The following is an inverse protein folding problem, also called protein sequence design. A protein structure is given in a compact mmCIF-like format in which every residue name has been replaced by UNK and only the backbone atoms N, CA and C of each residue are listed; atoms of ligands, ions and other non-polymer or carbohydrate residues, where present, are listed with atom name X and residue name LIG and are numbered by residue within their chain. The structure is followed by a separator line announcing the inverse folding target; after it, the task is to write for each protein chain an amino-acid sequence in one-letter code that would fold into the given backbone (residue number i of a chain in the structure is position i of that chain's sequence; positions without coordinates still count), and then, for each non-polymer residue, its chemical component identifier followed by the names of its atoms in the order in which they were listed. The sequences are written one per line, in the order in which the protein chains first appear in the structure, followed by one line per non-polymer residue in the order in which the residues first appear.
data_IF_531684969775
#
_entry.id   IF_531684969775
#
_cell.length_a   1.000
_cell.length_b   1.000
_cell.length_c   1.000
_cell.angle_alpha   90.00
_cell.angle_beta   90.00
_cell.angle_gamma   90.00
#
_symmetry.space_group_name_H-M   'P 1'
#
loop_
_entity.id
_entity.type
_entity.pdbx_description
1 polymer ?
#
# COMPACT_ATOMS: atom_id res chain seq x y z
N UNK A 1 41.55 13.84 51.84
CA UNK A 1 41.09 13.78 50.36
C UNK A 1 39.74 13.27 50.42
N UNK A 2 38.55 14.32 50.48
CA UNK A 2 38.61 14.26 48.52
C UNK A 2 37.41 13.02 48.05
N UNK A 3 36.30 13.37 48.40
CA UNK A 3 35.14 14.23 47.62
C UNK A 3 34.68 13.26 46.85
N UNK A 4 33.07 12.32 47.42
CA UNK A 4 32.05 12.27 46.05
C UNK A 4 30.77 12.69 47.02
N UNK A 5 29.65 12.99 46.10
CA UNK A 5 28.37 13.49 46.45
C UNK A 5 27.63 12.29 46.87
N UNK A 6 26.62 12.00 47.51
CA UNK A 6 25.30 11.64 47.54
C UNK A 6 24.15 12.93 47.22
N UNK A 7 23.47 12.61 46.52
CA UNK A 7 22.12 13.18 46.50
C UNK A 7 21.21 12.03 46.18
N UNK A 8 20.35 11.30 46.97
CA UNK A 8 19.20 11.00 47.03
C UNK A 8 18.32 11.27 46.25
N UNK A 9 17.48 10.46 45.45
CA UNK A 9 15.84 10.74 45.40
C UNK A 9 15.18 9.79 44.95
N UNK A 10 13.87 9.48 45.17
CA UNK A 10 13.28 8.73 45.70
C UNK A 10 12.25 8.09 44.12
N UNK A 11 12.29 6.30 44.39
CA UNK A 11 11.36 6.06 43.32
C UNK A 11 9.49 6.63 43.41
N UNK A 12 9.40 6.92 42.27
CA UNK A 12 8.08 6.62 41.65
C UNK A 12 8.12 6.98 39.74
N UNK A 13 8.43 6.33 39.13
CA UNK A 13 8.00 6.56 37.54
C UNK A 13 7.66 5.07 37.44
N UNK A 14 5.99 6.06 37.13
CA UNK A 14 5.57 4.52 36.23
C UNK A 14 5.75 4.54 35.28
N UNK A 15 5.40 3.41 34.06
CA UNK A 15 5.83 3.27 32.89
C UNK A 15 5.07 4.41 31.74
N UNK A 16 5.32 5.63 31.52
CA UNK A 16 4.72 6.04 30.88
C UNK A 16 4.74 6.16 29.12
N UNK A 17 5.07 5.10 29.13
CA UNK A 17 5.04 4.61 27.18
C UNK A 17 4.07 4.98 27.07
N UNK A 18 3.46 5.75 25.48
CA UNK A 18 2.28 5.42 24.93
C UNK A 18 1.35 4.72 24.52
N UNK A 19 0.34 3.84 25.11
CA UNK A 19 -0.33 2.75 24.90
C UNK A 19 -0.56 2.35 23.13
N UNK A 20 -0.47 1.93 22.88
CA UNK A 20 -0.51 1.78 21.02
C UNK A 20 -1.64 1.91 20.95
N UNK A 21 -2.97 3.04 20.24
CA UNK A 21 -4.27 2.91 20.29
C UNK A 21 -4.45 1.49 19.30
N UNK A 22 -6.04 0.81 20.02
CA UNK A 22 -6.40 -0.30 19.08
C UNK A 22 -6.69 0.35 17.59
N UNK A 23 -6.61 -0.35 16.74
CA UNK A 23 -6.92 0.10 15.05
C UNK A 23 -8.18 -0.40 15.40
N UNK A 24 -9.40 1.13 15.78
CA UNK A 24 -10.67 0.97 15.18
C UNK A 24 -10.56 0.85 13.81
N UNK A 25 -12.06 -0.33 13.37
CA UNK A 25 -12.11 -0.74 12.34
C UNK A 25 -13.00 0.80 12.11
N UNK A 26 -12.79 0.94 10.77
CA UNK A 26 -13.63 2.74 10.38
C UNK A 26 -14.61 2.15 9.51
N UNK A 27 -15.85 2.57 9.88
CA UNK A 27 -17.23 2.94 9.09
C UNK A 27 -17.64 2.17 7.88
N UNK A 28 -18.79 1.44 7.67
CA UNK A 28 -19.57 1.41 6.99
C UNK A 28 -20.26 2.90 6.43
N UNK A 29 -19.94 3.55 5.27
CA UNK A 29 -20.89 4.49 5.10
C UNK A 29 -22.35 4.34 5.45
N UNK A 30 -23.42 5.42 5.58
CA UNK A 30 -24.36 5.59 5.73
C UNK A 30 -24.92 5.38 4.21
N UNK A 31 -26.33 4.90 4.28
CA UNK A 31 -26.82 4.60 2.86
C UNK A 31 -27.13 5.73 2.37
N UNK A 32 -26.98 6.60 0.93
CA UNK A 32 -27.30 7.37 0.51
C UNK A 32 -29.06 6.95 -0.40
N UNK A 33 -30.24 7.89 0.25
CA UNK A 33 -31.09 7.28 -0.71
C UNK A 33 -31.28 7.45 -2.38
N UNK A 34 -31.92 6.97 -3.04
CA UNK A 34 -31.58 7.07 -4.13
C UNK A 34 -32.42 8.31 -4.80
N UNK A 35 -31.90 8.67 -6.01
CA UNK A 35 -32.04 10.41 -6.71
C UNK A 35 -33.43 9.78 -7.47
N UNK A 36 -34.26 11.03 -7.35
CA UNK A 36 -35.78 10.70 -7.58
C UNK A 36 -35.69 11.02 -9.32
N UNK A 37 -36.49 10.00 -9.77
CA UNK A 37 -36.78 9.52 -11.60
C UNK A 37 -37.15 11.21 -11.92
N UNK A 38 -36.02 11.36 -12.91
CA UNK A 38 -36.30 12.38 -13.99
C UNK A 38 -36.33 11.88 -15.47
N UNK A 39 -37.97 11.97 -15.52
CA UNK A 39 -38.77 11.81 -17.29
C UNK A 39 -37.73 12.58 -18.42
N UNK A 40 -37.59 12.46 -19.57
CA UNK A 40 -37.20 12.72 -20.37
C UNK A 40 -37.52 13.63 -21.27
N UNK A 41 -37.46 15.22 -21.68
CA UNK A 41 -38.35 15.98 -22.10
C UNK A 41 -37.26 16.05 -23.14
N UNK A 42 -38.10 16.22 -24.68
CA UNK A 42 -37.74 16.27 -26.15
C UNK A 42 -37.55 17.72 -26.55
N UNK A 43 -36.23 17.94 -27.42
CA UNK A 43 -35.79 18.90 -28.31
C UNK A 43 -37.07 19.36 -29.26
N UNK A 44 -37.12 20.75 -29.27
CA UNK A 44 -37.60 21.20 -30.06
C UNK A 44 -37.82 22.62 -30.22
N UNK A 45 -36.50 23.50 -31.27
CA UNK A 45 -37.42 24.69 -32.16
C UNK A 45 -37.49 25.77 -31.66
N UNK A 46 -36.78 26.95 -31.79
CA UNK A 46 -36.68 28.22 -32.76
C UNK A 46 -37.92 29.49 -32.13
N UNK A 47 -36.89 30.46 -32.13
CA UNK A 47 -37.08 32.04 -32.09
C UNK A 47 -38.65 32.86 -30.88
N UNK A 48 -37.94 34.17 -30.79
CA UNK A 48 -37.97 35.92 -30.82
C UNK A 48 -39.30 35.98 -30.27
N UNK A 49 -39.24 37.21 -29.57
CA UNK A 49 -39.65 38.47 -29.64
C UNK A 49 -40.12 38.96 -27.76
N UNK A 50 -39.45 40.78 -27.80
CA UNK A 50 -39.23 41.60 -26.66
C UNK A 50 -40.60 41.67 -25.68
N UNK A 51 -40.63 41.49 -24.58
CA UNK A 51 -41.26 42.33 -23.17
C UNK A 51 -41.31 41.91 -21.66
N UNK A 52 -40.87 43.14 -20.97
CA UNK A 52 -39.94 43.69 -19.96
C UNK A 52 -40.35 43.22 -18.66
N UNK A 53 -39.15 42.50 -17.75
CA UNK A 53 -38.80 42.45 -16.43
C UNK A 53 -39.93 43.14 -15.43
N UNK A 54 -40.08 42.46 -13.94
CA UNK A 54 -38.55 42.32 -12.90
C UNK A 54 -38.44 41.11 -12.52
N UNK A 55 -36.81 41.15 -12.29
CA UNK A 55 -36.00 41.05 -11.04
C UNK A 55 -35.98 39.97 -10.19
N UNK A 56 -35.37 38.73 -10.26
CA UNK A 56 -34.30 37.93 -9.18
C UNK A 56 -33.11 37.89 -9.42
N UNK A 57 -32.59 38.52 -8.73
CA UNK A 57 -31.19 39.48 -9.07
C UNK A 57 -30.35 37.30 -9.24
N UNK A 58 -29.33 37.58 -10.39
CA UNK A 58 -28.19 36.44 -10.13
C UNK A 58 -27.09 37.48 -9.70
N UNK A 59 -26.38 36.93 -8.95
CA UNK A 59 -25.33 38.02 -8.34
C UNK A 59 -24.01 36.65 -8.47
N UNK A 60 -24.04 37.55 -10.48
CA UNK A 60 -22.49 36.76 -11.15
C UNK A 60 -21.46 37.69 -10.38
N UNK A 61 -21.14 37.08 -9.23
CA UNK A 61 -20.12 37.61 -9.00
C UNK A 61 -18.91 37.10 -9.85
N UNK A 62 -18.87 37.91 -10.59
CA UNK A 62 -16.82 37.79 -11.16
C UNK A 62 -15.98 37.64 -10.03
N UNK A 63 -15.34 36.36 -10.51
CA UNK A 63 -14.32 36.60 -9.82
C UNK A 63 -12.92 37.53 -10.95
N UNK A 64 -13.34 38.49 -10.86
CA UNK A 64 -12.22 39.87 -11.31
C UNK A 64 -10.72 39.28 -10.83
N UNK A 65 -10.27 38.48 -11.89
CA UNK A 65 -9.29 39.17 -12.20
C UNK A 65 -7.99 38.37 -11.00
N UNK A 66 -7.97 36.55 -10.77
CA UNK A 66 -7.01 36.01 -10.53
C UNK A 66 -5.27 36.76 -11.03
N UNK A 67 -4.70 37.19 -10.85
CA UNK A 67 -3.33 37.40 -11.23
C UNK A 67 -2.85 36.18 -11.35
N UNK A 68 -2.20 36.08 -12.70
CA UNK A 68 -1.76 34.91 -13.32
C UNK A 68 -0.53 33.83 -12.60
N UNK A 69 -0.01 35.21 -11.65
CA UNK A 69 1.15 34.71 -10.72
C UNK A 69 0.40 35.05 -9.29
N UNK A 70 -0.67 34.82 -8.69
CA UNK A 70 -0.58 34.52 -7.49
C UNK A 70 -0.35 33.48 -6.69
N UNK A 71 0.23 33.43 -5.50
CA UNK A 71 0.94 32.65 -4.90
C UNK A 71 -0.56 32.13 -3.93
N UNK A 72 -0.72 30.53 -4.08
CA UNK A 72 -1.75 30.18 -3.31
C UNK A 72 -1.92 30.96 -2.25
N UNK A 73 -3.25 30.87 -1.96
CA UNK A 73 -3.63 31.39 -0.15
C UNK A 73 -2.94 30.75 1.01
N UNK A 74 -2.75 31.52 1.80
CA UNK A 74 -2.09 30.42 2.92
C UNK A 74 -2.54 30.19 3.96
N UNK A 75 -3.02 28.80 4.23
CA UNK A 75 -3.71 28.15 5.46
C UNK A 75 -2.78 27.36 6.24
N UNK A 76 -3.11 27.70 7.25
CA UNK A 76 -2.17 26.94 8.62
C UNK A 76 -2.74 25.40 7.96
N UNK A 77 -1.64 24.78 8.20
CA UNK A 77 -1.81 23.11 8.73
C UNK A 77 -2.86 23.09 9.70
N UNK A 78 -3.46 21.39 8.98
CA UNK A 78 -4.25 20.96 10.42
C UNK A 78 -3.54 20.38 11.64
N UNK A 79 -4.47 19.90 12.63
CA UNK A 79 -3.77 19.35 14.14
C UNK A 79 -2.82 18.40 13.82
N UNK A 80 -2.87 17.66 12.91
CA UNK A 80 -2.25 16.53 12.82
C UNK A 80 -1.05 16.84 11.38
N UNK A 81 -0.45 18.14 11.55
CA UNK A 81 0.50 18.60 11.00
C UNK A 81 0.24 18.22 8.88
N UNK A 82 -0.80 17.74 8.93
CA UNK A 82 -1.19 18.00 7.40
C UNK A 82 -0.97 19.35 6.72
N UNK A 83 -0.73 19.06 5.31
CA UNK A 83 -1.23 20.38 4.18
C UNK A 83 -2.62 20.78 4.17
N UNK A 84 -3.33 21.19 4.35
CA UNK A 84 -4.45 21.88 3.86
C UNK A 84 -4.72 22.38 2.15
N UNK A 85 -5.49 21.72 1.62
CA UNK A 85 -5.57 22.06 0.48
C UNK A 85 -7.16 22.21 -0.11
N UNK A 86 -7.36 23.00 -1.11
CA UNK A 86 -8.55 23.35 -2.23
C UNK A 86 -8.15 22.66 -3.54
N UNK A 87 -9.39 21.90 -4.20
CA UNK A 87 -9.19 21.46 -5.40
C UNK A 87 -9.21 22.35 -5.92
N UNK A 88 -8.17 22.44 -7.56
CA UNK A 88 -8.07 23.55 -8.70
C UNK A 88 -7.34 24.94 -7.85
N UNK A 89 -6.81 24.83 -6.68
CA UNK A 89 -5.51 25.77 -6.12
C UNK A 89 -3.95 25.51 -6.48
N UNK A 90 -3.31 25.98 -6.71
CA UNK A 90 -1.80 25.70 -6.77
C UNK A 90 -1.01 25.22 -5.61
N UNK A 91 -0.30 24.67 -5.92
CA UNK A 91 0.98 24.22 -4.47
C UNK A 91 1.95 25.41 -4.89
N UNK A 92 2.47 25.33 -5.80
CA UNK A 92 3.17 26.61 -6.47
C UNK A 92 2.54 26.90 -8.09
N UNK A 93 2.75 27.66 -8.75
CA UNK A 93 2.71 28.26 -9.74
C UNK A 93 2.79 27.00 -11.33
N UNK A 94 3.58 26.56 -11.01
CA UNK A 94 3.80 25.16 -11.43
C UNK A 94 2.73 23.62 -10.95
N UNK A 95 2.30 23.86 -9.45
CA UNK A 95 1.68 22.43 -9.65
C UNK A 95 0.18 22.95 -9.40
N UNK A 96 -0.98 22.54 -10.28
CA UNK A 96 -2.14 22.82 -10.01
C UNK A 96 -3.31 21.53 -9.02
N UNK A 97 -3.75 21.43 -8.51
CA UNK A 97 -4.13 20.55 -7.87
C UNK A 97 -5.40 20.10 -8.40
N UNK A 98 -5.47 18.73 -8.52
CA UNK A 98 -6.82 18.21 -9.41
C UNK A 98 -7.90 17.29 -8.74
N UNK A 99 -7.01 16.53 -7.69
CA UNK A 99 -7.68 15.42 -6.56
C UNK A 99 -6.93 14.84 -5.80
N UNK A 100 -7.40 14.52 -5.07
CA UNK A 100 -6.67 13.79 -3.67
C UNK A 100 -6.54 12.22 -3.91
N UNK A 101 -5.28 11.62 -4.24
CA UNK A 101 -5.04 10.51 -4.34
C UNK A 101 -5.41 9.05 -3.12
N UNK A 102 -4.75 10.01 -2.00
CA UNK A 102 -4.42 8.98 -1.05
C UNK A 102 -4.04 10.24 0.65
N UNK A 103 -4.51 9.14 1.59
CA UNK A 103 -3.43 9.31 2.57
C UNK A 103 -3.39 8.57 3.53
N UNK A 104 -2.13 9.01 4.63
CA UNK A 104 -1.39 7.67 5.54
C UNK A 104 -0.74 8.45 6.24
N UNK A 105 0.15 7.72 7.33
CA UNK A 105 0.38 8.32 8.69
C UNK A 105 1.41 9.68 8.12
N UNK A 106 2.31 9.31 7.13
CA UNK A 106 3.31 10.37 6.72
C UNK A 106 2.70 11.85 6.06
N UNK A 107 1.57 11.79 5.36
CA UNK A 107 1.11 12.47 5.06
C UNK A 107 -0.02 12.53 3.51
N UNK A 108 -0.17 13.63 2.59
CA UNK A 108 -1.29 12.83 1.69
C UNK A 108 -0.63 12.84 0.10
N UNK A 109 -1.16 12.52 -0.62
CA UNK A 109 -0.80 12.59 -1.96
C UNK A 109 -2.10 13.24 -2.61
N UNK A 110 -1.73 13.98 -3.75
CA UNK A 110 -2.71 14.77 -4.54
C UNK A 110 -2.33 14.50 -6.19
N UNK A 111 -3.49 14.18 -7.16
CA UNK A 111 -3.23 14.19 -8.62
C UNK A 111 -2.58 15.90 -8.70
N UNK A 112 -2.14 16.32 -9.30
CA UNK A 112 -1.47 17.78 -10.42
C UNK A 112 -1.30 18.07 -11.47
N UNK A 113 -1.39 18.85 -11.85
CA UNK A 113 -1.26 19.43 -13.39
C UNK A 113 0.06 19.81 -13.19
N UNK A 114 1.49 19.44 -13.95
CA UNK A 114 2.60 20.17 -14.08
C UNK A 114 2.68 20.98 -15.40
N UNK A 115 2.41 22.32 -14.77
CA UNK A 115 2.13 23.53 -15.76
C UNK A 115 3.72 23.56 -16.77
N UNK A 116 4.76 23.21 -16.27
CA UNK A 116 5.68 23.28 -16.99
C UNK A 116 5.92 22.22 -18.36
N UNK A 117 5.80 21.17 -17.87
CA UNK A 117 5.95 19.70 -18.09
C UNK A 117 4.41 19.53 -19.23
N UNK A 118 3.06 20.06 -18.71
CA UNK A 118 2.04 19.75 -19.36
C UNK A 118 1.80 18.34 -18.89
N UNK A 119 2.18 18.02 -17.90
CA UNK A 119 2.14 16.04 -17.28
C UNK A 119 1.22 16.27 -16.41
N UNK A 120 0.52 15.45 -15.97
CA UNK A 120 0.04 14.39 -14.98
C UNK A 120 0.81 13.85 -13.99
N UNK A 121 0.48 14.55 -12.45
CA UNK A 121 2.45 14.33 -11.43
C UNK A 121 1.10 13.35 -10.24
N UNK A 122 1.78 12.80 -9.79
CA UNK A 122 0.87 12.65 -8.44
C UNK A 122 2.50 13.14 -7.06
N UNK A 123 1.69 14.03 -6.15
CA UNK A 123 2.77 14.61 -5.69
C UNK A 123 2.28 14.56 -4.25
N UNK A 124 3.40 13.51 -3.72
CA UNK A 124 3.23 13.26 -2.29
C UNK A 124 3.89 13.83 -1.02
N UNK A 125 2.95 15.01 -0.49
CA UNK A 125 2.88 16.05 0.94
C UNK A 125 3.06 15.07 2.41
N UNK A 126 4.25 15.69 2.36
CA UNK A 126 4.79 14.97 3.86
C UNK A 126 4.33 16.11 4.75
N UNK A 127 3.76 15.80 6.00
CA UNK A 127 3.13 16.62 6.92
C UNK A 127 4.20 17.31 7.80
N UNK A 128 3.77 18.76 8.18
CA UNK A 128 4.98 19.44 8.56
C UNK A 128 5.69 19.33 10.20
N UNK A 129 5.95 18.12 10.27
CA UNK A 129 6.92 17.43 11.76
C UNK A 129 7.58 16.71 10.89
N UNK A 130 9.16 17.19 12.09
CA UNK A 130 10.26 17.38 11.86
C UNK A 130 10.53 16.02 11.37
N UNK A 131 10.37 15.01 12.47
CA UNK A 131 10.63 13.23 12.51
C UNK A 131 10.18 13.10 11.06
N UNK A 132 9.26 13.45 10.48
CA UNK A 132 8.77 12.95 9.14
C UNK A 132 9.15 13.59 7.96
N UNK A 133 10.14 14.61 8.04
CA UNK A 133 10.68 15.42 7.03
C UNK A 133 11.80 15.00 6.80
N UNK A 134 12.47 14.69 8.24
CA UNK A 134 13.99 14.27 8.24
C UNK A 134 13.75 12.35 7.36
N UNK A 135 12.37 11.77 7.80
CA UNK A 135 12.22 10.46 7.53
C UNK A 135 11.99 10.36 5.46
N UNK A 136 11.54 11.83 5.31
CA UNK A 136 11.02 11.76 3.71
C UNK A 136 12.84 12.42 3.18
N UNK A 137 13.65 12.63 3.78
CA UNK A 137 14.81 13.37 3.05
C UNK A 137 15.74 11.71 2.60
N UNK A 138 15.75 10.76 3.78
CA UNK A 138 15.94 9.32 3.63
C UNK A 138 15.34 8.85 2.28
N UNK A 139 13.90 8.86 2.37
CA UNK A 139 13.23 8.39 1.12
C UNK A 139 13.61 8.85 0.22
N UNK A 140 13.66 10.10 -0.30
CA UNK A 140 13.78 10.59 -1.30
C UNK A 140 15.38 10.50 -1.66
N UNK A 141 17.00 9.88 -1.04
CA UNK A 141 17.48 9.77 -1.30
C UNK A 141 18.01 8.25 -1.88
N UNK A 142 17.30 7.61 -0.90
CA UNK A 142 16.46 6.13 -2.05
C UNK A 142 16.11 6.10 -3.42
N UNK A 143 14.89 6.81 -3.28
CA UNK A 143 14.48 7.24 -4.70
C UNK A 143 14.80 7.73 -5.93
N UNK A 144 16.06 8.49 -5.74
CA UNK A 144 16.78 8.98 -6.29
C UNK A 144 18.20 7.95 -6.97
N UNK A 145 18.77 7.52 -6.12
CA UNK A 145 19.56 6.17 -6.20
C UNK A 145 18.55 5.56 -6.98
N UNK A 146 17.48 5.00 -6.86
CA UNK A 146 17.10 3.70 -7.49
C UNK A 146 16.66 4.80 -9.18
N UNK A 147 15.90 5.94 -9.07
CA UNK A 147 15.66 6.20 -10.26
C UNK A 147 17.19 6.25 -11.36
N UNK A 148 18.34 6.77 -10.85
CA UNK A 148 19.48 6.58 -11.74
C UNK A 148 20.45 5.22 -12.48
N UNK A 149 19.67 4.63 -11.52
CA UNK A 149 19.90 3.03 -12.11
C UNK A 149 18.86 2.43 -12.60
N UNK A 150 17.47 2.17 -12.81
CA UNK A 150 16.44 2.10 -13.55
C UNK A 150 16.69 2.95 -15.20
N UNK A 151 17.08 2.83 -15.76
CA UNK A 151 17.11 3.45 -17.01
C UNK A 151 16.17 3.41 -18.09
N UNK A 152 15.64 2.17 -17.66
CA UNK A 152 14.04 1.99 -18.30
C UNK A 152 12.49 2.81 -17.63
N UNK A 153 13.02 2.82 -16.39
CA UNK A 153 11.80 3.89 -15.63
C UNK A 153 11.02 2.34 -15.28
N UNK A 154 10.92 0.89 -15.67
CA UNK A 154 9.90 0.28 -15.49
C UNK A 154 10.00 -0.67 -14.36
N UNK A 155 10.67 -0.69 -13.31
CA UNK A 155 11.14 -1.36 -11.88
C UNK A 155 10.36 -1.09 -10.98
N UNK A 156 10.61 0.35 -10.84
CA UNK A 156 10.27 1.22 -9.31
C UNK A 156 9.35 2.19 -9.38
N UNK A 157 8.74 2.59 -8.99
CA UNK A 157 8.49 3.94 -9.25
C UNK A 157 9.22 5.49 -9.36
N UNK A 158 8.98 6.58 -10.38
CA UNK A 158 9.98 7.22 -10.59
C UNK A 158 9.75 8.27 -9.95
N UNK A 159 10.47 8.68 -9.02
CA UNK A 159 10.70 10.34 -8.99
C UNK A 159 11.07 11.06 -9.92
N UNK A 160 10.20 12.23 -10.53
CA UNK A 160 11.18 13.32 -10.82
C UNK A 160 11.47 14.05 -10.51
N UNK A 161 11.12 14.82 -8.87
CA UNK A 161 12.15 15.86 -8.13
C UNK A 161 11.27 15.76 -7.01
N UNK A 162 11.83 16.89 -6.01
CA UNK A 162 11.28 17.09 -4.92
C UNK A 162 11.18 18.33 -4.26
N UNK A 163 10.73 19.24 -3.46
CA UNK A 163 10.95 20.60 -3.30
C UNK A 163 10.52 20.47 -1.83
N UNK A 164 10.56 21.46 -1.01
CA UNK A 164 9.71 22.05 0.20
C UNK A 164 9.62 23.33 -0.11
N UNK A 165 7.91 23.20 0.10
CA UNK A 165 6.90 23.73 0.71
C UNK A 165 6.04 24.42 1.87
N UNK A 166 6.48 25.54 2.48
CA UNK A 166 5.79 26.00 3.77
C UNK A 166 6.02 24.42 4.34
N UNK A 167 7.31 24.06 4.91
CA UNK A 167 7.73 23.46 5.94
C UNK A 167 6.81 21.90 5.63
N UNK A 168 6.72 22.05 4.58
CA UNK A 168 6.20 20.39 3.99
C UNK A 168 7.46 19.61 3.05
N UNK A 169 7.78 18.47 3.07
CA UNK A 169 8.66 17.94 1.59
C UNK A 169 7.89 17.82 0.81
N UNK A 170 7.80 17.63 -0.15
CA UNK A 170 6.88 17.62 -1.65
C UNK A 170 7.84 16.98 -2.36
N UNK A 171 7.77 15.31 -2.33
CA UNK A 171 8.32 14.33 -3.21
C UNK A 171 7.08 14.50 -4.81
N UNK A 172 7.75 14.43 -5.73
CA UNK A 172 6.91 14.68 -7.01
C UNK A 172 7.39 13.24 -7.68
N UNK A 173 6.11 12.21 -8.19
CA UNK A 173 6.11 11.73 -8.91
C UNK A 173 5.49 11.01 -9.97
N UNK A 174 5.77 10.37 -11.15
CA UNK A 174 4.83 9.91 -12.26
C UNK A 174 3.42 9.54 -11.90
N UNK A 175 2.53 10.36 -12.75
CA UNK A 175 1.38 9.36 -12.09
C UNK A 175 1.05 8.06 -12.67
N UNK A 176 0.69 7.24 -11.41
CA UNK A 176 0.43 5.80 -11.55
C UNK A 176 -0.74 5.19 -11.93
N UNK A 177 -1.34 4.36 -11.71
CA UNK A 177 -2.88 3.99 -11.31
C UNK A 177 -3.21 3.90 -9.64
N UNK A 178 -3.83 3.13 -9.98
CA UNK A 178 -4.44 2.41 -8.24
C UNK A 178 -3.39 1.17 -7.52
N UNK A 179 -3.13 0.84 -6.22
CA UNK A 179 -2.32 0.12 -5.47
C UNK A 179 -3.15 -1.34 -6.07
N UNK A 180 -2.32 -2.10 -6.01
CA UNK A 180 -3.44 -3.71 -6.12
C UNK A 180 -3.91 -3.76 -5.10
N UNK A 181 -4.12 -3.51 -3.95
CA UNK A 181 -5.09 -3.29 -3.00
C UNK A 181 -6.44 -3.09 -3.62
N UNK A 182 -5.95 -1.73 -3.80
CA UNK A 182 -7.30 -1.02 -4.21
C UNK A 182 -7.93 -1.22 -5.43
N UNK A 183 -7.02 -2.33 -6.17
CA UNK A 183 -7.82 -3.03 -7.58
C UNK A 183 -8.53 -4.14 -6.87
N UNK A 184 -7.87 -5.07 -5.45
CA UNK A 184 -8.31 -6.17 -5.51
C UNK A 184 -9.66 -5.73 -4.45
N UNK A 185 -9.42 -5.00 -4.03
CA UNK A 185 -11.09 -4.22 -2.78
C UNK A 185 -11.94 -3.84 -4.05
N UNK A 186 -11.66 -3.50 -5.17
CA UNK A 186 -12.86 -3.50 -6.03
C UNK A 186 -12.81 -4.02 -6.83
N UNK A 187 -12.56 -5.15 -6.99
CA UNK A 187 -13.10 -6.56 -7.80
C UNK A 187 -13.32 -7.49 -6.27
N UNK A 188 -13.57 -6.53 -5.53
CA UNK A 188 -14.32 -7.78 -3.96
C UNK A 188 -13.42 -8.97 -3.90
N UNK A 189 -11.68 -8.85 -3.88
CA UNK A 189 -11.05 -9.70 -3.68
C UNK A 189 -10.80 -10.79 -4.38
N UNK A 190 -11.56 -10.36 -6.01
CA UNK A 190 -11.46 -11.81 -6.49
C UNK A 190 -9.93 -12.41 -6.66
N UNK A 191 -10.15 -13.62 -7.20
CA UNK A 191 -8.38 -14.10 -7.57
C UNK A 191 -8.43 -14.56 -9.02
N UNK A 192 -6.93 -13.87 -9.00
CA UNK A 192 -6.46 -13.72 -10.41
C UNK A 192 -6.15 -14.91 -11.21
N UNK A 193 -6.61 -14.98 -12.60
CA UNK A 193 -5.94 -15.98 -13.30
C UNK A 193 -4.19 -16.23 -13.08
N UNK A 194 -3.61 -18.02 -13.06
CA UNK A 194 -2.72 -17.78 -12.83
C UNK A 194 -2.05 -16.91 -13.85
N UNK A 195 -1.52 -16.91 -15.04
CA UNK A 195 -1.14 -15.93 -16.03
C UNK A 195 -0.50 -14.55 -15.33
N UNK A 196 -1.88 -13.94 -15.01
CA UNK A 196 -1.49 -12.53 -14.24
C UNK A 196 -0.94 -12.59 -12.92
N UNK A 197 -1.06 -13.93 -12.26
CA UNK A 197 -0.02 -14.22 -11.10
C UNK A 197 1.08 -14.22 -11.72
N UNK A 198 1.36 -14.98 -12.29
CA UNK A 198 3.01 -15.14 -12.86
C UNK A 198 3.80 -14.05 -13.39
N UNK A 199 2.85 -13.02 -14.04
CA UNK A 199 3.31 -11.43 -14.63
C UNK A 199 3.45 -10.37 -13.42
N UNK A 200 2.29 -10.70 -12.22
CA UNK A 200 2.66 -9.91 -11.12
C UNK A 200 3.78 -10.50 -10.04
N UNK A 201 3.77 -11.32 -10.21
CA UNK A 201 5.37 -11.81 -9.25
C UNK A 201 6.42 -11.89 -10.07
N UNK A 202 6.37 -12.23 -11.66
CA UNK A 202 7.68 -11.98 -12.03
C UNK A 202 8.42 -9.98 -11.62
N UNK A 203 7.37 -9.31 -12.46
CA UNK A 203 7.37 -7.99 -11.88
C UNK A 203 8.13 -7.93 -10.87
N UNK A 204 7.21 -7.97 -9.64
CA UNK A 204 7.82 -7.88 -8.29
C UNK A 204 8.82 -8.31 -7.88
N UNK A 205 9.29 -9.37 -8.32
CA UNK A 205 10.43 -10.39 -8.23
C UNK A 205 11.88 -9.73 -8.87
N UNK A 206 11.20 -8.87 -10.41
CA UNK A 206 12.38 -8.42 -10.58
C UNK A 206 12.55 -6.54 -10.14
N UNK A 207 11.76 -6.40 -9.82
CA UNK A 207 12.16 -5.08 -9.20
C UNK A 207 12.41 -5.24 -7.02
N UNK A 208 12.49 -6.24 -6.82
CA UNK A 208 12.52 -7.07 -5.01
C UNK A 208 14.41 -6.90 -5.79
N UNK A 209 15.11 -7.68 -6.87
CA UNK A 209 16.18 -8.35 -7.10
C UNK A 209 17.05 -7.16 -7.27
N UNK A 210 16.33 -6.23 -7.79
CA UNK A 210 16.75 -4.93 -8.72
C UNK A 210 17.47 -3.89 -7.64
N UNK A 211 16.48 -4.06 -6.17
CA UNK A 211 16.39 -3.22 -5.24
C UNK A 211 17.59 -4.00 -4.75
N UNK A 212 17.89 -5.44 -4.25
CA UNK A 212 19.02 -5.96 -3.89
C UNK A 212 20.22 -6.11 -4.24
N UNK A 213 20.64 -5.79 -5.88
CA UNK A 213 21.72 -5.51 -6.40
C UNK A 213 21.51 -3.92 -6.04
N UNK A 214 21.74 -3.36 -5.68
CA UNK A 214 21.54 -1.53 -4.97
C UNK A 214 21.70 -1.71 -3.75
N UNK A 215 21.42 -2.82 -2.82
CA UNK A 215 21.85 -3.36 -1.43
C UNK A 215 20.73 -2.56 -0.60
N UNK A 216 20.10 -1.97 -1.15
CA UNK A 216 18.80 -1.72 -0.68
C UNK A 216 17.58 -2.94 -0.37
N UNK A 217 17.26 -2.70 1.02
CA UNK A 217 16.00 -3.51 0.97
C UNK A 217 14.78 -2.32 1.19
N UNK A 218 13.40 -3.26 0.66
CA UNK A 218 12.16 -2.17 0.57
C UNK A 218 11.63 -2.05 2.06
N UNK A 219 11.64 -3.12 2.77
CA UNK A 219 11.43 -3.57 4.84
C UNK A 219 9.70 -3.53 4.48
N UNK A 220 8.99 -2.67 3.46
CA UNK A 220 7.43 -2.45 3.43
C UNK A 220 6.49 -2.98 2.50
N UNK A 221 6.98 -3.95 2.00
CA UNK A 221 6.75 -5.10 0.64
C UNK A 221 5.39 -5.11 0.77
N UNK A 222 4.10 -4.54 0.51
CA UNK A 222 2.56 -4.94 0.73
C UNK A 222 1.99 -4.81 -0.66
N UNK A 223 0.84 -4.90 -0.65
CA UNK A 223 -0.24 -5.09 -1.86
C UNK A 223 -0.50 -3.20 -1.81
N UNK A 224 -0.81 -2.64 -1.13
CA UNK A 224 -0.69 -1.34 -0.77
C UNK A 224 0.59 -0.57 -2.04
N UNK A 225 1.44 -1.13 -1.59
CA UNK A 225 2.35 -0.06 -2.41
C UNK A 225 3.21 -0.65 -3.55
N UNK A 226 2.08 -1.53 -4.14
CA UNK A 226 2.51 -2.17 -5.59
C UNK A 226 1.48 -1.11 -5.97
N UNK A 227 1.88 -0.52 -7.60
CA UNK A 227 1.12 0.71 -8.14
C UNK A 227 0.77 -0.24 -9.46
N UNK A 228 -0.64 -0.01 -10.08
CA UNK A 228 -0.71 -0.39 -10.67
C UNK A 228 -0.43 0.71 -12.24
N UNK A 229 0.49 0.64 -13.60
CA UNK A 229 0.32 1.32 -14.73
C UNK A 229 -1.13 1.93 -15.29
N UNK A 230 -2.06 1.05 -15.48
CA UNK A 230 -3.27 1.06 -15.41
C UNK A 230 -4.45 -0.16 -14.96
N UNK A 231 -5.41 0.35 -14.82
CA UNK A 231 -6.38 -0.75 -14.27
C UNK A 231 -7.84 -1.18 -15.35
N UNK A 232 -7.50 -0.66 -16.19
CA UNK A 232 -8.37 -0.98 -18.00
C UNK A 232 -8.40 -1.96 -18.35
N UNK A 233 -7.56 -3.17 -17.63
CA UNK A 233 -6.83 -4.44 -18.14
C UNK A 233 -7.40 -5.42 -18.08
N UNK A 234 -7.94 -5.87 -16.88
CA UNK A 234 -8.53 -7.08 -16.33
C UNK A 234 -10.05 -6.90 -15.78
N UNK A 235 -10.32 -8.69 -16.15
CA UNK A 235 -11.68 -8.53 -16.14
C UNK A 235 -11.41 -10.10 -15.47
N UNK A 236 -11.54 -10.62 -14.21
CA UNK A 236 -11.31 -11.41 -12.85
C UNK A 236 -12.56 -12.54 -13.48
N UNK A 237 -12.24 -14.06 -13.73
CA UNK A 237 -13.10 -15.03 -13.13
C UNK A 237 -13.94 -14.65 -11.54
N UNK A 238 -14.80 -15.82 -11.29
CA UNK A 238 -15.34 -15.81 -10.20
C UNK A 238 -15.32 -17.13 -9.35
N UNK A 239 -14.42 -16.62 -8.45
CA UNK A 239 -13.67 -16.84 -6.98
C UNK A 239 -13.28 -15.67 -6.32
N UNK A 240 -13.46 -15.99 -5.27
CA UNK A 240 -13.36 -14.89 -4.02
C UNK A 240 -11.82 -15.36 -2.93
N UNK A 241 -10.46 -14.43 -3.01
CA UNK A 241 -9.45 -14.79 -2.62
C UNK A 241 -9.56 -14.00 -1.16
N UNK A 242 -8.93 -14.81 -0.28
CA UNK A 242 -8.47 -14.11 1.28
C UNK A 242 -6.91 -13.73 1.21
N UNK A 243 -6.40 -13.39 2.08
CA UNK A 243 -5.39 -12.83 2.97
C UNK A 243 -4.94 -14.12 3.68
N UNK A 244 -3.60 -14.89 3.06
CA UNK A 244 -3.53 -16.75 4.06
C UNK A 244 -3.49 -16.15 5.70
N UNK A 245 -2.91 -15.19 6.20
CA UNK A 245 -2.53 -15.04 7.36
C UNK A 245 -3.32 -13.65 7.95
N UNK A 246 -4.58 -14.33 8.41
CA UNK A 246 -5.68 -13.29 8.52
C UNK A 246 -5.48 -13.25 10.46
N UNK A 247 -4.35 -12.46 11.11
CA UNK A 247 -4.64 -12.73 12.39
C UNK A 247 -3.81 -11.52 12.81
N UNK A 248 -4.23 -10.67 14.05
CA UNK A 248 -3.21 -9.79 14.72
C UNK A 248 -2.62 -10.49 16.19
N UNK A 249 -2.27 -11.44 16.16
CA UNK A 249 -2.01 -12.20 17.53
C UNK A 249 -0.53 -12.87 17.08
N UNK A 250 0.70 -12.94 17.71
CA UNK A 250 1.78 -13.43 17.03
C UNK A 250 1.91 -14.43 17.15
N UNK A 251 0.88 -15.51 18.18
CA UNK A 251 1.22 -16.76 18.69
C UNK A 251 0.05 -17.70 17.51
N UNK A 252 -0.78 -16.95 17.23
CA UNK A 252 -1.69 -17.66 16.38
C UNK A 252 -1.45 -17.57 14.54
N UNK A 253 -0.43 -16.29 14.67
CA UNK A 253 0.18 -16.23 13.48
C UNK A 253 1.07 -17.25 12.84
N UNK A 254 1.95 -17.59 14.09
CA UNK A 254 2.60 -18.64 14.16
C UNK A 254 2.25 -19.96 13.72
N UNK A 255 1.28 -20.16 14.62
CA UNK A 255 0.27 -21.50 14.11
C UNK A 255 -0.80 -21.73 13.17
N UNK A 256 -0.89 -20.92 12.08
CA UNK A 256 -1.22 -20.67 10.76
C UNK A 256 0.24 -20.93 9.78
N UNK A 257 1.11 -20.37 10.55
CA UNK A 257 2.01 -20.65 9.88
C UNK A 257 2.61 -22.32 9.45
N UNK A 258 2.67 -22.55 11.29
CA UNK A 258 2.89 -23.62 11.54
C UNK A 258 1.89 -24.93 10.50
N UNK A 259 0.74 -25.14 10.57
CA UNK A 259 -0.12 -25.13 9.85
C UNK A 259 -0.55 -25.28 8.15
N UNK A 260 -0.06 -24.44 7.68
CA UNK A 260 0.34 -23.79 5.82
C UNK A 260 1.53 -24.60 5.76
N UNK A 261 2.62 -24.63 6.56
CA UNK A 261 4.01 -24.35 5.87
C UNK A 261 4.71 -25.86 6.49
N UNK A 262 3.85 -26.48 7.45
CA UNK A 262 4.94 -27.42 8.77
C UNK A 262 5.35 -27.13 9.47
N UNK A 263 6.38 -27.76 10.36
CA UNK A 263 6.98 -27.16 11.63
C UNK A 263 7.66 -26.41 11.52
N UNK A 264 7.98 -25.79 12.39
CA UNK A 264 8.77 -24.59 12.88
C UNK A 264 10.65 -25.46 12.80
N UNK A 265 11.88 -25.00 12.17
CA UNK A 265 12.46 -25.72 12.30
C UNK A 265 13.29 -25.68 13.75
N UNK A 266 13.64 -26.45 14.75
CA UNK A 266 14.31 -26.58 15.81
C UNK A 266 15.19 -25.54 16.12
N UNK A 267 15.96 -25.29 15.16
CA UNK A 267 17.02 -24.46 15.36
C UNK A 267 17.05 -23.08 15.45
N UNK A 268 15.98 -22.77 14.83
CA UNK A 268 15.37 -21.16 14.56
C UNK A 268 14.70 -20.97 16.45
N UNK A 269 14.14 -22.12 16.83
CA UNK A 269 13.11 -21.70 17.90
C UNK A 269 13.92 -21.83 19.40
N UNK A 270 15.44 -22.77 18.64
CA UNK A 270 16.84 -22.63 20.34
C UNK A 270 17.20 -21.33 20.11
N UNK A 271 17.55 -20.60 18.63
CA UNK A 271 18.25 -19.36 18.46
C UNK A 271 16.99 -18.26 18.76
N UNK A 272 16.07 -18.42 18.92
CA UNK A 272 14.95 -17.38 19.10
C UNK A 272 15.69 -16.47 20.01
N UNK A 273 15.00 -15.14 20.53
CA UNK A 273 15.04 -14.06 21.69
C UNK A 273 14.51 -14.89 22.80
N UNK A 274 15.20 -14.19 23.70
CA UNK A 274 14.40 -14.87 25.42
C UNK A 274 13.01 -14.50 25.49
N UNK A 275 12.49 -13.45 24.64
CA UNK A 275 10.92 -12.91 24.17
C UNK A 275 10.03 -13.76 23.52
N UNK A 276 10.82 -14.31 22.76
CA UNK A 276 9.73 -15.44 22.02
C UNK A 276 9.63 -16.78 22.77
N UNK A 277 10.49 -16.97 23.98
CA UNK A 277 10.14 -18.27 24.54
C UNK A 277 8.60 -18.60 25.15
N UNK A 278 7.67 -17.18 25.23
CA UNK A 278 6.68 -17.33 25.85
C UNK A 278 5.45 -18.05 24.63
N UNK A 279 6.18 -18.15 23.48
CA UNK A 279 5.73 -18.66 22.15
C UNK A 279 5.54 -20.19 22.13
N UNK A 280 6.75 -20.91 23.00
CA UNK A 280 6.99 -22.16 22.63
C UNK A 280 6.85 -23.01 24.02
N UNK A 281 6.07 -24.28 24.58
CA UNK A 281 6.46 -25.01 25.08
C UNK A 281 7.56 -25.61 25.49
N UNK A 282 8.53 -25.80 26.56
CA UNK A 282 9.68 -26.64 26.59
C UNK A 282 10.54 -26.28 25.56
N UNK A 283 10.46 -25.12 24.98
CA UNK A 283 11.28 -24.73 24.10
C UNK A 283 11.69 -24.92 23.09
N UNK A 284 10.59 -26.11 22.28
CA UNK A 284 10.97 -27.04 21.58
C UNK A 284 9.31 -27.37 20.52
N UNK A 285 8.63 -26.81 20.94
CA UNK A 285 7.02 -26.58 20.10
C UNK A 285 6.11 -25.74 20.67
N UNK A 286 5.83 -25.36 19.73
CA UNK A 286 4.77 -23.94 19.50
C UNK A 286 3.67 -24.27 21.07
N UNK A 287 3.65 -23.24 21.55
CA UNK A 287 2.63 -23.20 22.67
C UNK A 287 0.90 -23.20 22.05
N UNK A 288 0.70 -24.48 21.38
CA UNK A 288 -0.66 -24.13 20.42
C UNK A 288 -1.04 -25.88 20.93
N UNK A 289 -2.36 -25.92 20.88
CA UNK A 289 -3.35 -24.99 20.43
C UNK A 289 -3.85 -24.52 22.43
N UNK A 290 -2.93 -25.07 23.39
CA UNK A 290 -3.29 -24.21 24.61
C UNK A 290 -2.84 -22.85 24.96
N UNK A 291 -2.19 -22.39 24.25
CA UNK A 291 -1.76 -20.58 24.36
C UNK A 291 -2.39 -20.23 23.47
N UNK A 292 -3.68 -20.56 22.68
CA UNK A 292 -5.03 -19.94 22.22
C UNK A 292 -5.86 -18.76 22.89
N UNK A 293 -6.18 -17.64 22.23
CA UNK A 293 -6.54 -16.85 22.76
C UNK A 293 -8.07 -16.85 23.11
N UNK A 294 -8.49 -18.08 22.09
CA UNK A 294 -10.08 -18.15 22.18
C UNK A 294 -10.47 -19.43 20.81
N UNK A 295 -11.78 -20.19 21.44
CA UNK A 295 -12.30 -21.06 20.55
C UNK A 295 -12.20 -20.75 18.95
N UNK A 296 -12.67 -20.04 18.45
CA UNK A 296 -12.63 -19.18 17.28
C UNK A 296 -11.14 -18.88 16.76
N UNK A 297 -10.15 -18.41 17.54
CA UNK A 297 -8.77 -18.55 16.49
C UNK A 297 -8.37 -19.74 16.99
N UNK A 298 -8.78 -21.01 17.56
CA UNK A 298 -8.24 -22.46 17.47
C UNK A 298 -9.06 -22.98 15.94
N UNK A 299 -10.22 -22.84 15.67
CA UNK A 299 -10.91 -23.02 14.36
C UNK A 299 -10.18 -22.55 13.75
N UNK A 300 -9.94 -20.94 13.37
CA UNK A 300 -9.49 -20.42 12.07
C UNK A 300 -8.22 -20.94 11.84
N UNK A 301 -6.93 -21.58 12.73
CA UNK A 301 -6.15 -22.35 12.62
C UNK A 301 -6.56 -23.53 12.04
N UNK A 302 -7.37 -24.38 12.59
CA UNK A 302 -7.42 -25.99 12.06
C UNK A 302 -8.42 -25.70 10.83
N UNK A 303 -9.11 -24.51 10.49
CA UNK A 303 -9.72 -24.75 9.27
C UNK A 303 -8.48 -24.12 7.93
N UNK A 304 -7.34 -24.08 8.29
CA UNK A 304 -6.61 -23.63 7.08
C UNK A 304 -5.91 -25.00 6.54
N UNK A 305 -6.21 -25.13 4.84
CA UNK A 305 -5.29 -25.70 4.88
C UNK A 305 -3.65 -26.53 4.73
N UNK A 306 -3.19 -27.19 4.16
CA UNK A 306 -1.83 -27.42 3.82
C UNK A 306 -1.59 -26.17 2.68
N UNK A 307 -0.23 -25.86 2.20
CA UNK A 307 0.25 -25.45 0.96
C UNK A 307 -0.29 -25.72 -0.33
N UNK A 308 0.07 -26.95 0.02
CA UNK A 308 0.19 -27.58 -1.55
C UNK A 308 -1.73 -27.51 -1.63
N UNK A 309 -2.49 -27.79 -0.86
CA UNK A 309 -4.06 -27.81 -0.81
C UNK A 309 -5.04 -26.91 -1.46
N UNK A 310 -3.90 -25.89 -0.70
CA UNK A 310 -4.79 -24.61 -0.97
C UNK A 310 -4.77 -24.29 -2.42
N UNK A 311 -3.69 -24.36 -3.16
CA UNK A 311 -3.62 -24.18 -4.60
C UNK A 311 -3.91 -25.13 -5.49
N UNK A 312 -4.08 -26.29 -5.01
CA UNK A 312 -4.52 -27.65 -6.36
C UNK A 312 -5.92 -27.34 -6.39
N UNK A 313 -6.77 -26.64 -4.91
CA UNK A 313 -8.00 -26.37 -5.31
C UNK A 313 -8.42 -25.19 -6.43
N UNK A 314 -7.78 -24.39 -6.94
CA UNK A 314 -8.03 -23.52 -7.71
C UNK A 314 -6.82 -23.43 -9.12
N UNK A 315 -6.33 -24.60 -9.42
CA UNK A 315 -5.08 -24.17 -10.18
C UNK A 315 -4.92 -25.68 -10.68
N UNK A 316 -5.09 -26.15 -12.39
CA UNK A 316 -4.94 -27.04 -12.57
C UNK A 316 -3.29 -27.52 -12.92
N UNK A 317 -2.93 -28.09 -14.35
CA UNK A 317 -1.30 -28.56 -14.46
C UNK A 317 -0.38 -27.79 -14.10
N UNK A 318 -0.13 -26.31 -13.90
CA UNK A 318 0.37 -25.27 -13.26
C UNK A 318 0.56 -25.14 -11.88
N UNK A 319 -0.28 -25.92 -11.40
CA UNK A 319 -0.14 -25.77 -9.92
C UNK A 319 1.10 -26.62 -9.44
N UNK A 320 2.02 -27.22 -9.80
CA UNK A 320 3.17 -27.77 -9.16
C UNK A 320 3.83 -27.02 -9.27
N UNK A 321 4.37 -26.01 -10.41
CA UNK A 321 5.86 -24.79 -10.38
C UNK A 321 5.18 -24.12 -9.46
N UNK A 322 3.46 -23.45 -9.50
CA UNK A 322 3.94 -22.42 -7.72
C UNK A 322 4.13 -23.04 -7.05
N UNK A 323 3.21 -23.96 -6.48
CA UNK A 323 3.39 -24.74 -5.36
C UNK A 323 5.04 -24.98 -4.13
N UNK A 324 5.97 -25.23 -5.68
CA UNK A 324 6.78 -25.42 -5.91
C UNK A 324 7.81 -23.88 -4.89
N UNK A 325 7.44 -23.16 -6.03
CA UNK A 325 7.83 -21.57 -5.88
C UNK A 325 7.88 -20.93 -4.48
N UNK A 326 5.97 -21.42 -4.44
CA UNK A 326 5.74 -20.60 -2.83
C UNK A 326 6.44 -21.15 -1.89
N UNK A 327 6.71 -22.30 -1.64
CA UNK A 327 7.57 -23.45 -0.72
C UNK A 327 8.96 -22.54 -1.00
N UNK A 328 9.42 -22.19 -2.09
CA UNK A 328 11.17 -22.01 -1.83
C UNK A 328 10.58 -20.30 -1.13
N UNK A 329 10.05 -19.83 -1.57
CA UNK A 329 9.58 -18.25 -1.24
C UNK A 329 9.49 -18.10 0.55
N UNK A 330 8.70 -18.78 0.44
CA UNK A 330 8.29 -19.15 2.41
C UNK A 330 9.01 -20.07 3.04
N UNK A 331 10.00 -20.47 3.27
CA UNK A 331 11.14 -20.94 3.69
C UNK A 331 11.27 -20.48 4.94
N UNK A 332 11.51 -20.87 6.34
CA UNK A 332 11.20 -20.61 7.47
C UNK A 332 13.08 -19.98 7.45
N UNK A 333 13.70 -20.44 7.28
CA UNK A 333 15.51 -20.01 7.39
C UNK A 333 15.54 -19.87 6.17
N UNK A 334 15.89 -17.50 6.60
CA UNK A 334 16.88 -17.47 5.39
C UNK A 334 17.52 -17.63 4.61
N UNK A 335 18.42 -18.54 5.06
CA UNK A 335 19.68 -19.01 4.39
C UNK A 335 19.12 -20.03 3.65
N UNK A 336 18.25 -21.00 3.66
CA UNK A 336 17.59 -21.57 2.28
C UNK A 336 16.50 -21.30 2.03
N UNK A 337 15.88 -19.97 2.10
CA UNK A 337 14.97 -19.34 1.41
C UNK A 337 15.71 -18.68 -0.13
N UNK A 338 14.91 -19.17 -1.14
CA UNK A 338 15.34 -18.52 -2.23
C UNK A 338 15.10 -17.31 -2.35
N UNK A 339 16.71 -16.62 -3.01
CA UNK A 339 16.24 -15.52 -3.35
C UNK A 339 15.78 -14.72 -4.61
N UNK A 340 15.14 -13.61 -4.84
CA UNK A 340 14.53 -12.78 -5.61
C UNK A 340 15.28 -12.96 -7.14
N UNK A 341 16.67 -13.13 -7.40
CA UNK A 341 17.03 -13.14 -8.89
C UNK A 341 17.06 -14.87 -8.95
N UNK A 342 17.02 -15.72 -8.18
CA UNK A 342 17.48 -17.65 -8.26
C UNK A 342 15.85 -17.77 -8.67
N UNK A 343 15.04 -16.81 -7.85
CA UNK A 343 13.17 -17.49 -8.31
C UNK A 343 12.41 -16.71 -9.44
N UNK A 344 13.02 -15.66 -10.37
CA UNK A 344 12.95 -15.55 -11.67
C UNK A 344 13.42 -16.37 -12.65
N UNK A 345 14.33 -17.32 -12.11
CA UNK A 345 14.91 -18.29 -13.26
C UNK A 345 13.88 -19.79 -12.69
N UNK A 346 13.27 -19.59 -12.00
CA UNK A 346 12.25 -20.56 -11.82
C UNK A 346 11.20 -20.91 -12.88
N UNK A 347 10.77 -22.29 -13.27
CA UNK A 347 10.47 -22.93 -14.23
C UNK A 347 8.65 -22.11 -14.21
N UNK A 348 7.82 -22.08 -12.81
CA UNK A 348 7.13 -21.15 -13.13
C UNK A 348 7.49 -20.07 -13.69
N UNK A 349 7.79 -19.27 -14.30
CA UNK A 349 8.32 -17.79 -14.19
C UNK A 349 8.98 -18.40 -16.58
N UNK A 350 10.05 -19.43 -16.49
CA UNK A 350 10.71 -19.87 -17.44
C UNK A 350 9.91 -20.55 -18.63
N UNK A 351 9.16 -21.48 -18.32
CA UNK A 351 8.21 -22.65 -18.60
C UNK A 351 7.58 -22.28 -19.46
N UNK A 352 7.74 -22.41 -20.84
CA UNK A 352 6.79 -21.89 -21.93
C UNK A 352 5.55 -22.61 -22.12
N UNK A 353 4.36 -22.04 -21.28
CA UNK A 353 2.94 -22.63 -21.32
C UNK A 353 2.53 -22.74 -23.09
N UNK A 354 3.09 -21.86 -23.68
CA UNK A 354 2.37 -22.15 -25.37
C UNK A 354 2.19 -23.37 -25.66
N UNK A 355 2.67 -24.38 -25.17
CA UNK A 355 2.51 -26.03 -25.86
C UNK A 355 1.49 -26.65 -25.24
N UNK A 356 0.64 -26.04 -24.56
CA UNK A 356 -0.69 -26.81 -24.31
C UNK A 356 -1.76 -25.60 -25.00
N UNK A 357 -2.01 -25.89 -25.95
CA UNK A 357 -3.06 -25.14 -27.42
C UNK A 357 -4.13 -25.11 -26.59
N UNK A 358 -4.75 -23.68 -27.08
CA UNK A 358 -5.93 -23.45 -27.99
C UNK A 358 -5.83 -22.72 -28.98
N UNK A 359 -5.79 -23.38 -30.56
CA UNK A 359 -5.35 -22.73 -31.88
C UNK A 359 -6.72 -21.67 -31.77
N UNK A 360 -6.06 -20.50 -32.48
CA UNK A 360 -6.38 -18.86 -32.40
C UNK A 360 -8.15 -18.94 -33.54
#
# INVERSE_FOLDING_TARGET
METQWMMEFPHKNMDKRPRKRPRLTWDMPPLVPPPPKVLPAFYCGHEFTNGAVPNYAYSSVYYKGVLRNGSPPWRPDDKDGHYVFVVGDYITPRYRILSKMGEGTFGRVLECLDNERKEIVAIKIVRSIHKYREAAMIEIDVLQKLARHDIGGTRCVQIRHWFDYRNHICIVFERLGPSLYDFLRKNSYRSFPIDLVREFGRQLLESVAFMHDLRLIHTDLKPENILLVSSEYIKVPDYKGEALFQTHENLEHLAMMERVLGPLPPHMIIRADRRAEKYFRRGVRLDWPEGATSRESMRAVWKLPRLQNLIMQHVDHSAGDLIDLLQGLLRYDPSERIKAREALRHPFFTRDMRRCGFPL
#
